data_IF_921124495153
#
_entry.id   IF_921124495153
#
_cell.length_a   1.000
_cell.length_b   1.000
_cell.length_c   1.000
_cell.angle_alpha   90.00
_cell.angle_beta   90.00
_cell.angle_gamma   90.00
#
_symmetry.space_group_name_H-M   'P 1'
#
loop_
_entity.id
_entity.type
_entity.pdbx_description
1 polymer ?
#
# COMPACT_ATOMS: atom_id res chain seq x y z
N UNK A 1 -5.94 6.43 -2.04
CA UNK A 1 -6.66 7.40 -3.35
C UNK A 1 -5.67 7.71 -4.33
N UNK A 2 -6.09 8.16 -5.53
CA UNK A 2 -5.30 9.31 -6.73
C UNK A 2 -5.83 10.78 -6.17
N UNK A 3 -4.95 11.61 -6.84
CA UNK A 3 -5.40 12.81 -7.13
C UNK A 3 -3.93 13.95 -7.46
N UNK A 4 -4.76 14.97 -7.88
CA UNK A 4 -3.60 16.49 -8.52
C UNK A 4 -3.82 17.25 -7.62
N UNK A 5 -2.84 18.44 -7.00
CA UNK A 5 -2.72 19.74 -6.99
C UNK A 5 -1.88 20.65 -7.67
N UNK A 6 -2.29 21.71 -7.62
CA UNK A 6 -1.58 23.13 -7.93
C UNK A 6 -0.39 23.72 -7.10
N UNK A 7 0.84 23.55 -7.46
CA UNK A 7 1.72 24.34 -6.63
C UNK A 7 2.18 25.24 -7.11
N UNK A 8 2.37 26.05 -6.68
CA UNK A 8 2.55 27.98 -7.01
C UNK A 8 3.97 27.92 -6.44
N UNK A 9 5.02 28.45 -6.84
CA UNK A 9 6.65 28.39 -6.66
C UNK A 9 6.79 30.33 -6.28
N UNK A 10 7.65 30.53 -5.81
CA UNK A 10 7.81 32.07 -5.40
C UNK A 10 7.95 32.70 -6.67
N UNK A 11 8.21 32.05 -7.62
CA UNK A 11 8.27 33.03 -9.09
C UNK A 11 7.34 33.06 -9.64
N UNK A 12 6.11 32.51 -9.24
CA UNK A 12 4.60 32.58 -9.79
C UNK A 12 4.35 31.34 -10.86
N UNK A 13 5.45 30.09 -11.10
CA UNK A 13 5.14 29.10 -12.11
C UNK A 13 4.65 28.08 -10.91
N UNK A 14 3.14 27.41 -11.81
CA UNK A 14 2.29 26.96 -11.94
C UNK A 14 2.89 25.27 -12.09
N UNK A 15 2.94 24.52 -11.32
CA UNK A 15 3.10 23.08 -11.33
C UNK A 15 1.52 22.18 -10.93
N UNK A 16 1.40 21.21 -11.40
CA UNK A 16 0.69 19.81 -11.21
C UNK A 16 1.30 19.26 -10.80
N UNK A 17 1.37 18.82 -9.12
CA UNK A 17 1.89 17.54 -8.71
C UNK A 17 0.89 16.66 -8.28
N UNK A 18 1.39 15.37 -8.64
CA UNK A 18 0.32 14.48 -8.47
C UNK A 18 1.09 13.68 -6.90
N UNK A 19 -0.77 13.30 -6.13
CA UNK A 19 -0.47 12.51 -5.25
C UNK A 19 -1.09 11.06 -5.14
N UNK A 20 -0.59 10.20 -4.16
CA UNK A 20 -1.39 8.65 -3.95
C UNK A 20 -1.47 8.51 -2.22
N UNK A 21 -2.36 8.19 -1.93
CA UNK A 21 -2.64 7.54 -0.72
C UNK A 21 -2.60 6.03 -0.36
N UNK A 22 -2.47 5.53 0.46
CA UNK A 22 -3.34 3.82 0.84
C UNK A 22 -3.93 4.23 1.80
N UNK A 23 -4.86 3.62 2.25
CA UNK A 23 -6.42 3.42 2.92
C UNK A 23 -5.46 2.39 4.02
N UNK A 24 -4.62 2.73 5.19
CA UNK A 24 -4.72 1.60 6.57
C UNK A 24 -5.55 2.23 7.37
N UNK A 25 -7.04 1.23 7.65
CA UNK A 25 -7.92 2.18 9.01
C UNK A 25 -6.78 1.93 10.47
N UNK A 26 -7.43 3.40 10.98
CA UNK A 26 -8.07 4.45 10.79
C UNK A 26 -7.14 5.36 9.68
N UNK A 27 -6.61 5.64 9.34
CA UNK A 27 -5.60 6.62 8.68
C UNK A 27 -5.40 6.41 7.23
N UNK A 28 -5.10 7.89 6.60
CA UNK A 28 -4.31 7.34 5.49
C UNK A 28 -2.32 7.72 5.44
N UNK A 29 -2.20 7.27 4.40
CA UNK A 29 -0.68 7.33 4.23
C UNK A 29 -0.84 7.63 2.70
N UNK A 30 0.26 8.68 2.91
CA UNK A 30 0.77 9.44 1.77
C UNK A 30 1.91 8.37 0.62
N UNK A 31 2.13 7.77 -0.20
CA UNK A 31 2.92 6.76 -0.89
C UNK A 31 4.32 7.69 -1.64
N UNK A 32 4.40 8.98 -1.12
CA UNK A 32 5.61 9.29 -1.84
C UNK A 32 5.32 10.36 -3.03
N UNK A 33 6.50 10.38 -3.90
CA UNK A 33 7.08 10.84 -5.94
C UNK A 33 6.87 9.42 -6.20
N UNK A 34 6.51 8.55 -6.38
CA UNK A 34 5.71 7.82 -7.19
C UNK A 34 4.18 7.25 -7.25
N UNK A 35 3.29 8.39 -7.56
CA UNK A 35 2.33 8.42 -7.00
C UNK A 35 1.50 8.01 -7.82
N UNK A 36 1.87 9.27 -9.61
CA UNK A 36 1.26 8.68 -11.15
C UNK A 36 1.47 7.42 -11.13
N UNK A 37 2.97 6.45 -10.99
CA UNK A 37 3.04 5.31 -11.27
C UNK A 37 2.06 4.03 -10.61
N UNK A 38 1.76 4.68 -9.27
CA UNK A 38 1.08 3.93 -8.43
C UNK A 38 -0.54 4.04 -8.54
N UNK A 39 -0.53 5.21 -9.73
CA UNK A 39 -2.39 5.11 -10.59
C UNK A 39 -2.47 4.84 -11.64
N UNK A 40 -1.74 4.29 -12.46
CA UNK A 40 -1.71 4.24 -13.67
C UNK A 40 -1.12 2.99 -13.58
N UNK A 41 -0.46 2.34 -12.91
CA UNK A 41 0.04 0.70 -13.49
C UNK A 41 -0.06 -0.45 -12.50
N UNK A 42 -0.84 0.13 -11.31
CA UNK A 42 -1.62 -0.86 -10.63
C UNK A 42 -2.05 -1.46 -10.99
N UNK A 43 -1.93 -2.77 -10.45
CA UNK A 43 -2.53 -4.09 -11.39
C UNK A 43 -3.49 -4.70 -9.95
N UNK A 44 -4.41 -4.91 -10.09
CA UNK A 44 -5.46 -5.63 -9.07
C UNK A 44 -4.78 -7.15 -9.01
N UNK A 45 -4.20 -7.07 -7.47
CA UNK A 45 -3.29 -8.88 -7.58
C UNK A 45 -4.58 -9.69 -6.79
N UNK A 46 -5.14 -10.62 -6.85
CA UNK A 46 -5.96 -11.53 -6.37
C UNK A 46 -5.73 -12.47 -5.62
N UNK A 47 -5.63 -12.24 -4.21
CA UNK A 47 -5.18 -12.81 -3.37
C UNK A 47 -6.55 -13.40 -2.19
N UNK A 48 -6.17 -14.49 -2.02
CA UNK A 48 -7.16 -15.28 -1.19
C UNK A 48 -6.98 -14.87 0.25
N UNK A 49 -7.58 -14.26 1.48
CA UNK A 49 -7.25 -13.57 2.20
C UNK A 49 -7.59 -15.04 3.16
N UNK A 50 -6.82 -15.41 3.26
CA UNK A 50 -6.86 -17.06 4.48
C UNK A 50 -6.53 -16.11 5.74
N UNK A 51 -7.13 -17.01 7.38
CA UNK A 51 -7.18 -16.84 8.11
C UNK A 51 -4.88 -17.12 8.54
N UNK A 52 -4.61 -15.98 8.48
CA UNK A 52 -3.17 -16.10 8.45
C UNK A 52 -2.70 -16.65 10.06
N UNK A 53 -3.83 -17.06 11.08
CA UNK A 53 -3.07 -17.45 11.99
C UNK A 53 -3.38 -19.07 12.48
N UNK A 54 -4.67 -19.48 11.52
CA UNK A 54 -4.73 -21.02 11.30
C UNK A 54 -3.52 -21.55 10.11
N UNK A 55 -3.32 -20.67 9.04
CA UNK A 55 -2.18 -21.27 8.33
C UNK A 55 -0.68 -21.37 9.10
N UNK A 56 -0.77 -20.14 9.74
CA UNK A 56 0.63 -20.36 10.75
C UNK A 56 0.82 -21.05 11.75
N UNK A 57 -0.54 -21.49 12.17
CA UNK A 57 -0.33 -22.69 13.22
C UNK A 57 -0.55 -24.13 12.57
N UNK A 58 -1.05 -24.22 11.42
CA UNK A 58 -1.18 -25.52 10.50
C UNK A 58 0.62 -25.98 10.16
N UNK A 59 1.22 -25.06 10.30
CA UNK A 59 2.73 -24.73 9.90
C UNK A 59 3.36 -25.32 10.72
N UNK A 60 2.86 -24.63 12.12
CA UNK A 60 4.14 -24.60 13.14
C UNK A 60 3.52 -26.08 14.19
N UNK A 61 2.90 -26.27 14.31
CA UNK A 61 2.28 -27.84 15.21
C UNK A 61 2.81 -28.90 14.60
N UNK A 62 3.35 -29.10 13.38
CA UNK A 62 4.04 -30.07 12.99
C UNK A 62 5.62 -30.18 13.51
N UNK A 63 6.33 -29.06 13.26
CA UNK A 63 7.46 -28.21 14.06
C UNK A 63 7.79 -28.48 15.29
N UNK A 64 6.70 -28.49 15.84
CA UNK A 64 6.71 -28.47 17.87
C UNK A 64 6.80 -29.73 18.22
N UNK A 65 6.22 -30.69 17.29
CA UNK A 65 5.98 -32.41 17.15
C UNK A 65 7.60 -33.15 17.15
N UNK A 66 8.60 -32.63 16.29
CA UNK A 66 9.80 -32.84 16.08
C UNK A 66 10.93 -32.61 16.50
N UNK A 67 10.30 -31.68 18.02
CA UNK A 67 11.27 -31.15 19.04
C UNK A 67 10.98 -32.21 20.58
N UNK A 68 10.13 -33.08 20.33
CA UNK A 68 10.20 -33.66 21.32
C UNK A 68 10.29 -35.09 21.04
#
# INVERSE_FOLDING_TARGET
MCGQFLEKDNDNNEKWTHFTTIKTDPNEQWIGSNALQYCQDSKEITYIKNDLSVVLKSRFDPLKNLTK
#
